data_IF_013062038297
#
_entry.id   IF_013062038297
#
_cell.length_a   1.000
_cell.length_b   1.000
_cell.length_c   1.000
_cell.angle_alpha   90.00
_cell.angle_beta   90.00
_cell.angle_gamma   90.00
#
_symmetry.space_group_name_H-M   'P 1'
#
loop_
_entity.id
_entity.type
_entity.pdbx_description
1 polymer ?
#
# COMPACT_ATOMS: atom_id res chain seq x y z
N UNK A 1 2.86 -4.16 -29.00
CA UNK A 1 1.64 -4.04 -28.11
C UNK A 1 1.97 -3.23 -27.00
N UNK A 2 1.88 -2.16 -27.35
CA UNK A 2 1.87 -0.42 -26.36
C UNK A 2 0.58 -0.65 -25.45
N UNK A 3 1.47 -1.88 -24.09
CA UNK A 3 0.02 -1.97 -23.11
C UNK A 3 -0.32 -0.56 -22.48
N UNK A 4 -1.37 0.13 -22.67
CA UNK A 4 -1.79 1.14 -22.26
C UNK A 4 -1.82 1.24 -20.71
N UNK A 5 -0.83 1.74 -20.05
CA UNK A 5 -0.69 1.11 -18.61
C UNK A 5 -2.08 2.31 -18.06
N UNK A 6 -3.06 1.71 -17.47
CA UNK A 6 -4.02 2.68 -16.54
C UNK A 6 -3.49 3.63 -15.60
N UNK A 7 -3.93 5.27 -16.39
CA UNK A 7 -3.85 6.33 -15.77
C UNK A 7 -3.28 6.23 -13.85
N UNK A 8 -4.36 5.25 -13.69
CA UNK A 8 -4.91 4.86 -12.15
C UNK A 8 -4.03 4.35 -11.09
N UNK A 9 -3.08 3.57 -11.43
CA UNK A 9 -2.15 3.19 -11.40
C UNK A 9 -0.72 3.83 -11.54
N UNK A 10 -0.13 3.65 -10.18
CA UNK A 10 1.36 4.49 -10.15
C UNK A 10 2.15 2.98 -9.77
N UNK A 11 2.91 3.07 -10.35
CA UNK A 11 4.50 1.93 -10.77
C UNK A 11 5.38 2.79 -9.77
N UNK A 12 6.25 2.14 -8.72
CA UNK A 12 7.35 2.82 -8.16
C UNK A 12 7.49 1.96 -7.54
N UNK A 13 8.98 2.12 -7.33
CA UNK A 13 10.01 1.70 -6.24
C UNK A 13 10.53 2.48 -5.12
N UNK A 14 9.96 3.90 -5.55
CA UNK A 14 10.85 4.67 -4.24
C UNK A 14 10.00 5.31 -3.25
N UNK A 15 8.97 4.38 -2.88
CA UNK A 15 7.83 4.81 -1.92
C UNK A 15 8.46 3.40 -0.93
N UNK A 16 8.30 3.99 0.30
CA UNK A 16 8.29 2.73 1.76
C UNK A 16 6.80 2.90 2.40
N UNK A 17 6.07 1.90 2.53
CA UNK A 17 5.76 1.15 3.91
C UNK A 17 6.43 1.26 5.08
N UNK A 18 6.39 2.01 6.19
CA UNK A 18 7.19 1.51 7.77
C UNK A 18 6.25 1.69 8.50
N UNK A 19 6.69 0.71 9.52
CA UNK A 19 6.01 0.74 10.68
C UNK A 19 7.20 0.65 12.01
N UNK A 20 6.84 0.80 12.87
CA UNK A 20 7.91 0.25 14.56
C UNK A 20 8.24 -1.36 13.88
N UNK A 21 7.39 -2.29 13.41
CA UNK A 21 7.94 -3.51 13.29
C UNK A 21 8.27 -3.93 11.89
N UNK A 22 8.22 -3.20 11.01
CA UNK A 22 8.50 -3.48 9.62
C UNK A 22 8.76 -2.44 8.55
N UNK A 23 9.28 -3.10 7.44
CA UNK A 23 9.46 -2.06 6.51
C UNK A 23 9.20 -2.93 5.24
N UNK A 24 8.22 -2.15 3.83
CA UNK A 24 8.01 -2.97 2.64
C UNK A 24 8.07 -1.38 1.56
N UNK A 25 8.80 -2.16 0.90
CA UNK A 25 8.69 -1.75 -0.67
C UNK A 25 7.77 -1.49 -1.27
N UNK A 26 7.18 -0.48 -1.35
CA UNK A 26 5.81 -0.21 -2.36
C UNK A 26 6.59 -0.50 -4.01
N UNK A 27 5.82 -1.85 -5.17
CA UNK A 27 5.41 -1.90 -6.06
C UNK A 27 4.77 -1.05 -6.63
N UNK A 28 3.22 -1.18 -6.65
CA UNK A 28 2.58 -0.46 -7.18
C UNK A 28 1.29 0.15 -5.60
N UNK A 29 0.79 1.20 -6.71
CA UNK A 29 -0.46 1.49 -5.87
C UNK A 29 -2.01 1.89 -7.15
N UNK A 30 -2.89 1.32 -6.52
CA UNK A 30 -4.08 1.62 -7.53
C UNK A 30 -5.28 1.47 -7.07
N UNK A 31 -6.32 2.24 -7.11
CA UNK A 31 -7.88 1.88 -6.93
C UNK A 31 -8.49 0.42 -6.92
N UNK A 32 -9.27 0.20 -5.81
CA UNK A 32 -10.42 -1.20 -6.14
C UNK A 32 -11.43 -1.19 -5.42
N UNK A 33 -13.08 -1.43 -6.31
CA UNK A 33 -14.21 -1.28 -5.88
C UNK A 33 -14.25 -2.89 -4.81
N UNK A 34 -13.35 -3.34 -5.23
CA UNK A 34 -13.46 -5.06 -4.34
C UNK A 34 -12.37 -4.61 -2.94
N UNK A 35 -11.46 -4.26 -3.00
CA UNK A 35 -10.88 -3.16 -1.85
C UNK A 35 -11.61 -2.79 -1.33
N UNK A 36 -12.65 -1.48 -1.95
CA UNK A 36 -13.47 -0.77 -0.70
C UNK A 36 -14.18 -1.70 -0.64
N UNK A 37 -14.67 -3.11 -0.61
CA UNK A 37 -16.08 -3.27 -0.68
C UNK A 37 -15.42 -4.44 0.74
N UNK A 38 -14.33 -4.68 0.35
CA UNK A 38 -13.77 -5.99 1.70
C UNK A 38 -12.90 -5.11 2.58
N UNK A 39 -12.61 -4.33 2.76
CA UNK A 39 -11.87 -3.79 3.64
C UNK A 39 -12.82 -2.61 4.40
N UNK A 40 -13.75 -2.55 3.73
CA UNK A 40 -14.90 -1.12 4.25
C UNK A 40 -13.93 0.22 4.48
N UNK A 41 -13.32 0.50 3.33
CA UNK A 41 -12.64 1.24 3.21
C UNK A 41 -13.28 2.73 2.24
N UNK A 42 -13.44 4.23 2.63
CA UNK A 42 -14.16 4.92 1.81
C UNK A 42 -13.72 5.14 0.46
N UNK A 43 -12.29 4.82 0.23
CA UNK A 43 -11.22 5.19 -1.04
C UNK A 43 -10.80 3.88 -2.02
N UNK A 44 -10.95 2.48 -0.83
CA UNK A 44 -10.20 1.31 -1.89
C UNK A 44 -8.91 1.64 -2.75
N UNK A 45 -8.16 2.04 -1.97
CA UNK A 45 -6.79 2.33 -2.77
C UNK A 45 -6.13 0.96 -2.05
N UNK A 46 -5.56 0.34 -3.14
CA UNK A 46 -4.67 -0.98 -2.51
C UNK A 46 -3.21 -0.77 -3.20
N UNK A 47 -2.05 -1.01 -1.83
CA UNK A 47 -0.76 -0.74 -2.01
C UNK A 47 0.03 -2.04 -2.07
N UNK A 48 0.41 -2.43 -3.08
CA UNK A 48 0.65 -3.48 -3.59
C UNK A 48 2.69 -3.31 -2.87
N UNK A 49 3.24 -3.89 -2.12
CA UNK A 49 4.23 -4.12 -1.66
C UNK A 49 5.30 -5.45 -1.33
N UNK A 50 6.50 -5.44 -1.61
CA UNK A 50 7.40 -6.34 -0.94
C UNK A 50 8.17 -5.71 0.28
N UNK A 51 7.92 -7.08 1.26
CA UNK A 51 8.62 -6.78 2.38
C UNK A 51 10.05 -6.82 2.48
N UNK A 52 10.51 -5.54 3.13
CA UNK A 52 12.31 -5.99 3.18
C UNK A 52 12.84 -5.97 4.64
N UNK A 53 11.89 -5.93 5.27
CA UNK A 53 12.42 -6.44 6.80
C UNK A 53 11.37 -6.49 7.43
N UNK A 54 11.66 -7.27 8.96
CA UNK A 54 10.20 -7.45 9.57
C UNK A 54 9.03 -7.59 9.45
N UNK A 55 7.60 -7.49 10.24
CA UNK A 55 6.72 -7.60 9.58
C UNK A 55 5.97 -6.67 10.32
N UNK A 56 4.62 -6.87 9.55
CA UNK A 56 3.89 -5.82 9.24
C UNK A 56 2.24 -6.20 9.32
N UNK A 57 1.11 -6.28 11.12
CA UNK A 57 0.39 -7.03 11.22
C UNK A 57 -0.85 -5.87 11.08
N UNK A 58 -1.84 -6.60 10.48
CA UNK A 58 -3.30 -6.00 10.55
C UNK A 58 -3.65 -5.11 11.53
N UNK A 59 -4.19 -3.93 11.44
CA UNK A 59 -4.30 -3.03 12.77
C UNK A 59 -2.77 -1.88 13.18
N UNK A 60 -1.65 -2.35 12.64
CA UNK A 60 -0.47 -1.31 12.84
C UNK A 60 -0.99 -0.32 12.14
N UNK A 61 -0.19 1.23 12.62
CA UNK A 61 -0.46 2.32 12.14
C UNK A 61 1.31 2.45 11.41
N UNK A 62 0.80 2.63 10.01
CA UNK A 62 2.10 2.48 8.80
C UNK A 62 2.62 3.84 8.81
N UNK A 63 3.34 4.00 8.36
CA UNK A 63 3.71 5.95 7.33
C UNK A 63 4.55 5.26 6.11
N UNK A 64 3.79 6.23 5.17
CA UNK A 64 4.26 5.93 3.52
C UNK A 64 5.12 7.49 3.09
N UNK A 65 6.46 7.22 2.61
CA UNK A 65 7.28 8.18 3.25
C UNK A 65 8.13 7.73 1.47
N UNK A 66 8.31 8.93 0.67
CA UNK A 66 8.99 9.05 -0.76
C UNK A 66 10.53 9.69 -0.19
N UNK A 67 11.59 9.47 -0.73
CA UNK A 67 13.12 9.81 -0.46
C UNK A 67 12.60 10.05 1.41
N UNK A 68 12.36 10.20 2.27
CA UNK A 68 12.67 10.33 3.39
C UNK A 68 11.48 11.62 3.80
N UNK A 69 10.61 12.02 2.88
CA UNK A 69 9.69 12.46 2.99
C UNK A 69 8.53 12.10 3.33
N UNK A 70 7.18 12.02 4.88
CA UNK A 70 6.22 11.57 4.81
C UNK A 70 5.11 11.81 4.16
N UNK A 71 4.60 10.76 3.42
CA UNK A 71 3.18 11.58 2.35
C UNK A 71 2.01 11.18 3.03
N UNK A 72 2.04 10.36 4.25
CA UNK A 72 0.55 10.19 4.66
C UNK A 72 0.80 9.26 5.99
N UNK A 73 0.20 9.08 6.87
CA UNK A 73 0.37 8.16 8.28
C UNK A 73 -1.27 7.26 8.40
N UNK A 74 -1.08 6.02 8.23
CA UNK A 74 -2.63 5.78 8.05
C UNK A 74 -2.82 4.45 8.79
N UNK A 75 -3.79 3.26 8.96
CA UNK A 75 -3.75 1.66 9.75
C UNK A 75 -4.18 1.17 8.82
N UNK A 76 -3.33 -0.22 8.94
CA UNK A 76 -3.48 -1.18 8.16
C UNK A 76 -4.91 -1.61 8.02
N UNK A 77 -5.82 -1.79 7.50
CA UNK A 77 -7.26 -2.45 7.93
C UNK A 77 -7.16 -3.91 7.56
N UNK A 78 -6.20 -4.58 6.56
CA UNK A 78 -6.66 -5.78 5.67
C UNK A 78 -5.11 -5.70 4.73
N UNK A 79 -4.99 -6.91 4.79
CA UNK A 79 -3.43 -7.59 4.23
C UNK A 79 -4.07 -8.73 2.80
N UNK A 80 -3.90 -8.44 2.02
CA UNK A 80 -3.95 -9.69 1.24
C UNK A 80 -3.11 -10.46 0.60
N UNK A 81 -2.23 -11.80 0.89
CA UNK A 81 -1.69 -12.47 -0.33
C UNK A 81 -1.72 -13.31 -1.28
N UNK A 82 -1.58 -13.42 -2.73
CA UNK A 82 -2.28 -14.27 -3.54
C UNK A 82 -3.08 -14.02 -3.57
N UNK A 83 -4.53 -13.15 -3.36
CA UNK A 83 -5.84 -13.16 -2.86
C UNK A 83 -6.83 -13.65 -1.99
N UNK A 84 -6.08 -14.17 -0.96
CA UNK A 84 -6.29 -14.99 0.41
C UNK A 84 -5.91 -13.49 1.96
N UNK A 85 -6.81 -13.44 2.05
CA UNK A 85 -6.83 -12.71 3.61
C UNK A 85 -5.65 -12.68 4.63
N UNK A 86 -4.41 -12.41 5.03
CA UNK A 86 -3.35 -12.59 6.11
C UNK A 86 -3.56 -11.28 7.17
N UNK A 87 -2.90 -12.36 8.49
CA UNK A 87 -3.25 -10.78 9.43
C UNK A 87 -1.63 -10.25 9.96
N UNK A 88 -0.42 -11.13 9.00
CA UNK A 88 0.99 -10.45 9.45
C UNK A 88 1.38 -10.71 8.09
N UNK A 89 1.55 -9.12 7.48
CA UNK A 89 2.99 -9.24 6.12
C UNK A 89 4.10 -9.85 6.96
N UNK A 90 5.17 -10.78 5.94
CA UNK A 90 6.37 -11.24 6.98
C UNK A 90 7.18 -11.36 5.02
N UNK A 91 8.03 -11.19 5.47
CA UNK A 91 9.25 -11.46 4.15
C UNK A 91 8.95 -12.98 3.71
N UNK A 92 8.40 -12.73 1.94
CA UNK A 92 8.38 -14.07 1.72
C UNK A 92 7.86 -13.45 0.25
N UNK A 93 6.71 -12.91 -0.02
CA UNK A 93 6.58 -12.45 -1.02
C UNK A 93 5.33 -10.99 -1.23
N UNK A 94 5.52 -10.34 -2.33
CA UNK A 94 4.33 -8.99 -2.45
C UNK A 94 3.14 -9.40 -1.92
N UNK A 95 2.63 -8.44 -1.40
CA UNK A 95 1.46 -8.30 -0.35
C UNK A 95 0.56 -7.13 -0.80
N UNK A 96 -0.59 -6.88 -0.74
CA UNK A 96 -1.50 -6.03 -1.01
C UNK A 96 -2.21 -5.37 0.27
N UNK A 97 -1.54 -4.25 0.91
CA UNK A 97 -1.89 -3.37 1.67
C UNK A 97 -3.23 -2.54 1.26
N UNK A 98 -4.32 -2.70 2.59
CA UNK A 98 -5.33 -1.73 2.37
C UNK A 98 -5.27 -0.88 3.63
N UNK A 99 -5.31 0.35 3.47
CA UNK A 99 -5.07 1.70 4.24
C UNK A 99 -6.42 2.16 4.93
N UNK A 100 -6.67 2.43 5.94
CA UNK A 100 -8.33 2.77 6.69
C UNK A 100 -8.84 4.31 5.24
N UNK A 101 -8.04 5.28 5.17
CA UNK A 101 -8.18 6.32 5.08
C UNK A 101 -7.31 6.82 3.58
N UNK A 102 -6.48 6.35 3.42
CA UNK A 102 -5.17 6.83 2.38
C UNK A 102 -5.87 6.52 1.00
N UNK A 103 -5.56 8.13 0.26
CA UNK A 103 -6.34 8.51 -0.71
C UNK A 103 -5.42 8.23 -2.08
N UNK A 104 -5.59 7.38 -3.09
CA UNK A 104 -4.39 7.54 -4.09
C UNK A 104 -4.25 8.84 -4.37
N UNK A 105 -5.76 9.93 -4.62
CA UNK A 105 -5.13 11.49 -5.04
C UNK A 105 -3.62 11.80 -3.80
N UNK A 106 -3.69 11.84 -2.77
CA UNK A 106 -2.71 12.10 -2.14
C UNK A 106 -1.35 11.53 -2.24
N UNK A 107 -1.27 10.25 -2.87
CA UNK A 107 -0.20 10.22 -3.17
C UNK A 107 0.28 10.57 -4.39
N UNK A 108 -0.50 10.88 -5.49
CA UNK A 108 -0.38 11.01 -6.65
C UNK A 108 0.39 12.61 -6.11
N UNK A 109 -0.05 13.71 -5.58
CA UNK A 109 -0.12 14.79 -5.30
C UNK A 109 1.67 14.96 -4.46
N UNK A 110 1.50 14.30 -3.69
CA UNK A 110 2.61 14.06 -2.86
C UNK A 110 4.33 13.68 -3.68
N UNK A 111 3.91 12.69 -5.11
CA UNK A 111 4.83 12.15 -5.87
C UNK A 111 5.28 13.39 -6.73
N UNK A 112 4.38 14.58 -7.14
CA UNK A 112 4.19 15.45 -7.89
C UNK A 112 5.35 16.60 -7.48
N UNK A 113 5.46 17.05 -6.40
CA UNK A 113 5.71 18.21 -5.67
C UNK A 113 7.33 18.03 -5.21
#
# INVERSE_FOLDING_TARGET
>A
MDSQIDPRIIETNNLLISSDNGVAQVERIFPSSTAKNKCKTEHGTVIVAEMLHGTIPTGEMVTITSEGREITKDVVVRIEEKYSEIKIASASHSVGFCLQKSRLKTIKEALRA
#
